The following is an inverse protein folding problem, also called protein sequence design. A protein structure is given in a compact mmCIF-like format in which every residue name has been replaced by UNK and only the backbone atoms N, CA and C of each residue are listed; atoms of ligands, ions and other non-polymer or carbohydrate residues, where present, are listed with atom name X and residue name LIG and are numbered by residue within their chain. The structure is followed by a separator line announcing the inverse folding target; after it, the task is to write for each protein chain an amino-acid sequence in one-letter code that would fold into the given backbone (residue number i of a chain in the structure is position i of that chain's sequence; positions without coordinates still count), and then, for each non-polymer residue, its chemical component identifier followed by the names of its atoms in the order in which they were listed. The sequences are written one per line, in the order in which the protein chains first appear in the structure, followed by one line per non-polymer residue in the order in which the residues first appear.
data_IF_939380871980
#
_entry.id   IF_939380871980
#
_cell.length_a   1.000
_cell.length_b   1.000
_cell.length_c   1.000
_cell.angle_alpha   90.00
_cell.angle_beta   90.00
_cell.angle_gamma   90.00
#
_symmetry.space_group_name_H-M   'P 1'
#
loop_
_entity.id
_entity.type
_entity.pdbx_description
1 polymer ?
#
# COMPACT_ATOMS: atom_id res chain seq x y z
N UNK A 1 -12.44 2.11 -24.19
CA UNK A 1 -10.87 1.78 -24.10
C UNK A 1 -10.87 0.56 -23.16
N UNK A 2 -10.14 -0.35 -23.36
CA UNK A 2 -9.54 -1.32 -22.42
C UNK A 2 -8.63 -1.31 -20.99
N UNK A 3 -9.54 -1.92 -20.66
CA UNK A 3 -9.00 -1.80 -18.82
C UNK A 3 -7.69 -2.51 -18.86
N UNK A 4 -6.61 -1.98 -18.49
CA UNK A 4 -5.25 -3.24 -18.34
C UNK A 4 -6.00 -4.14 -17.53
N UNK A 5 -6.15 -5.34 -17.88
CA UNK A 5 -6.27 -6.53 -17.73
C UNK A 5 -5.19 -6.99 -15.66
N UNK A 6 -4.04 -6.34 -16.31
CA UNK A 6 -3.30 -7.03 -15.12
C UNK A 6 -3.43 -6.61 -13.76
N UNK A 7 -4.31 -4.83 -13.73
CA UNK A 7 -4.42 -4.27 -12.75
C UNK A 7 -5.58 -5.17 -12.08
N UNK A 8 -6.36 -6.10 -12.91
CA UNK A 8 -7.67 -6.31 -11.76
C UNK A 8 -7.36 -7.78 -11.11
N UNK A 9 -6.18 -8.54 -11.19
CA UNK A 9 -5.64 -9.23 -10.44
C UNK A 9 -4.94 -8.61 -8.88
N UNK A 10 -4.74 -7.26 -9.03
CA UNK A 10 -3.71 -7.00 -8.00
C UNK A 10 -4.55 -4.94 -8.06
N UNK A 11 -5.38 -5.23 -6.73
CA UNK A 11 -5.86 -3.59 -6.85
C UNK A 11 -4.71 -2.73 -6.74
N UNK A 12 -4.78 -1.66 -7.47
CA UNK A 12 -4.00 -0.30 -7.03
C UNK A 12 -5.13 0.83 -7.29
N UNK A 13 -5.41 1.21 -6.80
CA UNK A 13 -6.54 2.06 -6.67
C UNK A 13 -6.64 3.16 -5.41
N UNK A 14 -7.37 4.24 -5.83
CA UNK A 14 -7.54 5.27 -4.92
C UNK A 14 -8.52 5.61 -4.96
N UNK A 15 -9.82 5.67 -3.71
CA UNK A 15 -10.88 5.61 -3.38
C UNK A 15 -12.04 4.98 -3.56
N UNK A 16 -12.45 4.19 -3.19
CA UNK A 16 -13.27 3.07 -3.67
C UNK A 16 -13.72 2.58 -4.68
N UNK A 17 -12.12 2.03 -4.99
CA UNK A 17 -11.62 1.21 -5.91
C UNK A 17 -11.42 1.88 -7.35
N UNK A 18 -11.85 3.46 -7.46
CA UNK A 18 -11.81 4.26 -8.87
C UNK A 18 -10.24 4.50 -9.06
N UNK A 19 -9.78 4.37 -10.58
CA UNK A 19 -8.33 4.65 -10.30
C UNK A 19 -8.44 6.27 -10.24
N UNK A 20 -7.00 6.20 -9.46
CA UNK A 20 -6.69 7.82 -9.25
C UNK A 20 -5.89 8.40 -10.44
N UNK A 21 -5.99 9.37 -11.00
CA UNK A 21 -5.05 9.88 -12.02
C UNK A 21 -3.37 10.37 -11.33
N UNK A 22 -3.61 10.81 -10.25
CA UNK A 22 -2.45 11.48 -9.47
C UNK A 22 -1.80 9.73 -8.80
N UNK A 23 0.10 9.90 -9.68
CA UNK A 23 0.52 9.11 -9.12
C UNK A 23 1.44 9.39 -8.36
N UNK A 24 1.05 10.77 -7.02
CA UNK A 24 2.20 10.95 -6.07
C UNK A 24 1.91 9.68 -5.09
N UNK A 25 3.06 10.25 -4.30
CA UNK A 25 3.15 8.77 -2.79
C UNK A 25 1.52 9.18 -2.31
N UNK A 26 0.65 7.92 -2.18
CA UNK A 26 -0.29 7.75 -1.44
C UNK A 26 -1.44 7.69 -2.21
N UNK A 27 -1.37 8.01 -3.54
CA UNK A 27 -2.27 8.09 -4.81
C UNK A 27 -2.51 6.56 -5.07
N UNK A 28 -2.48 6.26 -6.28
CA UNK A 28 -2.94 5.39 -7.23
C UNK A 28 -1.42 5.44 -7.76
N UNK A 29 -1.32 4.16 -7.88
CA UNK A 29 -0.05 3.26 -8.45
C UNK A 29 0.02 3.29 -10.09
N UNK A 30 1.04 3.47 -10.59
CA UNK A 30 1.18 2.94 -11.78
C UNK A 30 1.99 1.86 -11.98
N UNK A 31 1.11 0.83 -13.11
CA UNK A 31 1.66 -0.49 -13.17
C UNK A 31 3.17 -0.45 -13.02
N UNK A 32 3.68 0.36 -13.85
CA UNK A 32 4.91 -0.23 -13.67
C UNK A 32 5.56 -0.18 -12.27
N UNK A 33 5.21 0.89 -11.49
CA UNK A 33 5.59 1.29 -10.24
C UNK A 33 5.38 -0.42 -9.46
N UNK A 34 4.33 -0.81 -9.72
CA UNK A 34 3.50 -2.22 -8.99
C UNK A 34 4.64 -3.11 -9.66
N UNK A 35 4.61 -3.33 -10.98
CA UNK A 35 5.50 -4.28 -11.32
C UNK A 35 7.11 -4.61 -11.21
N UNK A 36 7.73 -3.01 -10.47
CA UNK A 36 9.05 -2.97 -9.99
C UNK A 36 8.63 -3.54 -8.79
N UNK A 37 7.74 -2.92 -8.13
CA UNK A 37 7.66 -3.74 -6.13
C UNK A 37 7.71 -5.30 -6.51
N UNK A 38 6.87 -5.65 -7.02
CA UNK A 38 6.67 -6.97 -7.56
C UNK A 38 7.69 -7.99 -7.39
N UNK A 39 8.48 -7.07 -8.75
CA UNK A 39 9.85 -7.92 -9.09
C UNK A 39 10.91 -7.82 -8.13
N UNK A 40 10.72 -7.26 -6.96
CA UNK A 40 11.88 -6.99 -5.85
C UNK A 40 11.35 -7.65 -4.68
N UNK A 41 11.05 -8.68 -4.62
CA UNK A 41 10.68 -9.88 -3.49
C UNK A 41 11.92 -9.45 -2.19
N UNK A 42 13.02 -8.91 -2.42
CA UNK A 42 13.84 -8.91 -1.21
C UNK A 42 13.58 -7.11 -0.31
N UNK A 43 13.09 -6.18 -0.97
CA UNK A 43 12.70 -4.89 -0.60
C UNK A 43 11.47 -5.35 0.02
N UNK A 44 10.82 -6.09 0.42
CA UNK A 44 9.53 -6.31 1.13
C UNK A 44 10.13 -6.73 2.92
N UNK A 45 9.07 -5.75 3.25
CA UNK A 45 9.35 -5.94 4.86
C UNK A 45 7.92 -6.24 5.34
N UNK A 46 7.67 -7.99 6.42
CA UNK A 46 6.56 -7.85 7.08
C UNK A 46 6.49 -6.90 7.90
N UNK A 47 5.52 -6.19 8.26
CA UNK A 47 4.82 -5.75 9.42
C UNK A 47 3.42 -6.06 9.64
N UNK A 48 2.98 -5.42 11.23
CA UNK A 48 1.91 -5.53 11.90
C UNK A 48 1.21 -4.30 11.94
N UNK A 49 0.08 -4.05 11.22
CA UNK A 49 -0.66 -2.70 11.55
C UNK A 49 -1.55 -2.69 12.96
N UNK A 50 -0.33 -1.53 13.61
CA UNK A 50 -0.85 -1.52 15.13
C UNK A 50 -1.68 -0.10 15.01
N UNK A 51 -2.18 0.78 14.41
CA UNK A 51 -3.39 1.92 14.03
C UNK A 51 -3.43 2.18 12.86
N UNK A 52 -4.65 2.54 12.45
CA UNK A 52 -5.13 2.73 11.42
C UNK A 52 -6.45 4.46 11.57
N UNK A 53 -5.60 4.87 11.23
CA UNK A 53 -6.37 6.57 11.55
C UNK A 53 -7.67 6.76 9.91
N UNK A 54 -8.75 7.78 10.78
CA UNK A 54 -9.80 8.23 9.67
C UNK A 54 -9.16 8.75 8.51
N UNK A 55 -8.13 9.61 8.61
CA UNK A 55 -7.33 10.48 7.53
C UNK A 55 -6.38 9.45 6.62
N UNK A 56 -6.31 8.38 6.72
CA UNK A 56 -5.62 7.88 5.85
C UNK A 56 -4.18 7.35 6.24
N UNK A 57 -3.95 7.93 7.55
CA UNK A 57 -2.84 7.38 8.23
C UNK A 57 -2.88 6.20 9.04
N UNK A 58 -1.76 4.93 8.71
CA UNK A 58 -1.79 4.34 9.09
C UNK A 58 -0.13 4.03 9.76
N UNK A 59 -0.02 3.42 11.29
CA UNK A 59 1.03 3.00 11.86
C UNK A 59 1.58 1.52 11.62
N UNK A 60 2.49 0.92 11.33
CA UNK A 60 2.95 -0.11 11.14
C UNK A 60 4.14 -0.48 11.92
N UNK A 61 4.30 -1.97 12.78
CA UNK A 61 5.80 -2.03 13.24
C UNK A 61 5.88 -3.27 12.78
N UNK A 62 7.52 -2.91 12.14
CA UNK A 62 8.17 -3.95 11.14
C UNK A 62 8.44 -4.85 12.31
N UNK A 63 8.35 -6.04 11.19
CA UNK A 63 8.54 -7.30 12.15
C UNK A 63 10.14 -7.91 12.76
N UNK A 64 10.53 -7.73 12.13
CA UNK A 64 12.08 -7.23 11.90
C UNK A 64 13.16 -7.43 13.09
N UNK A 65 12.61 -5.62 12.80
CA UNK A 65 13.43 -4.74 13.42
C UNK A 65 12.55 -4.86 14.83
N UNK A 66 10.89 -4.54 14.54
CA UNK A 66 10.21 -3.72 15.30
C UNK A 66 10.10 -2.68 15.54
N UNK A 67 10.77 -1.70 14.25
CA UNK A 67 10.80 -0.43 14.21
C UNK A 67 9.16 0.22 13.74
N UNK A 68 8.39 1.29 14.28
CA UNK A 68 7.50 1.72 13.84
C UNK A 68 8.24 2.63 12.91
N UNK A 69 6.72 2.46 11.73
CA UNK A 69 6.60 3.49 10.23
C UNK A 69 5.29 3.70 10.40
N UNK A 70 5.36 5.21 10.04
CA UNK A 70 3.97 6.10 9.50
C UNK A 70 3.96 6.29 8.32
N UNK A 71 2.95 5.63 7.55
CA UNK A 71 2.45 5.65 5.99
C UNK A 71 1.00 6.54 6.16
N UNK A 72 0.60 6.67 4.79
CA UNK A 72 -0.50 7.80 4.52
C UNK A 72 -0.80 6.95 3.30
N UNK A 73 -2.36 7.13 3.02
CA UNK A 73 -2.77 7.15 1.62
C UNK A 73 -3.86 7.73 2.20
N UNK A 74 -3.74 8.74 0.13
CA UNK A 74 -4.97 9.16 0.02
C UNK A 74 -6.64 8.94 0.49
N UNK A 75 -7.04 7.58 0.38
CA UNK A 75 -7.96 7.72 1.09
C UNK A 75 -7.94 6.63 2.15
N UNK A 76 -8.81 6.30 3.08
CA UNK A 76 -9.03 6.04 4.15
C UNK A 76 -8.83 4.44 3.99
N UNK A 77 -7.67 3.96 5.07
CA UNK A 77 -8.05 2.32 4.91
C UNK A 77 -8.39 1.25 5.53
N UNK A 78 -9.48 2.25 6.53
CA UNK A 78 -10.33 1.58 7.67
C UNK A 78 -10.95 0.83 7.07
N UNK A 79 -11.71 0.36 5.78
CA UNK A 79 -11.96 -0.69 5.26
C UNK A 79 -11.00 -2.17 4.94
N UNK A 80 -10.14 -1.48 4.82
CA UNK A 80 -9.49 -2.90 4.44
C UNK A 80 -8.11 -3.14 5.01
N UNK A 81 -8.19 -2.71 6.41
CA UNK A 81 -7.41 -2.93 7.27
C UNK A 81 -7.70 -2.72 8.47
N UNK A 82 -7.40 -3.59 9.58
CA UNK A 82 -7.64 -3.86 11.03
C UNK A 82 -6.25 -4.01 11.73
N UNK A 83 -6.23 -3.28 12.95
CA UNK A 83 -5.37 -3.43 13.77
C UNK A 83 -5.00 -4.62 14.29
N UNK A 84 -3.64 -5.13 14.23
CA UNK A 84 -3.50 -6.55 13.87
C UNK A 84 -3.39 -7.26 12.98
N UNK A 85 -3.63 -6.52 11.61
CA UNK A 85 -3.48 -7.35 10.18
C UNK A 85 -1.91 -7.41 10.02
N UNK A 86 -1.76 -8.60 9.81
CA UNK A 86 0.21 -8.88 8.82
C UNK A 86 -0.30 -7.75 7.44
N UNK A 87 1.05 -7.60 7.39
CA UNK A 87 0.87 -6.62 5.78
C UNK A 87 2.74 -6.28 5.37
N UNK A 88 2.54 -6.21 4.54
CA UNK A 88 4.45 -6.00 4.16
C UNK A 88 4.23 -4.85 3.42
N UNK A 89 5.51 -4.26 3.41
CA UNK A 89 5.82 -2.59 2.99
C UNK A 89 6.45 -2.40 2.61
N UNK A 90 6.83 -2.34 1.35
CA UNK A 90 8.05 -2.07 0.30
C UNK A 90 8.78 -0.40 -0.25
N UNK A 91 9.66 -0.29 0.99
CA UNK A 91 10.44 0.97 1.46
C UNK A 91 10.66 1.51 -0.08
N UNK A 92 11.38 0.72 -0.80
CA UNK A 92 11.56 1.72 -2.26
C UNK A 92 11.39 2.00 -2.96
N UNK A 93 9.64 1.42 -2.85
CA UNK A 93 8.67 2.20 -4.22
C UNK A 93 7.85 2.20 -3.46
N UNK A 94 7.68 2.59 -2.08
CA UNK A 94 6.38 2.52 -1.43
C UNK A 94 5.08 2.77 -1.45
N UNK A 95 5.02 0.71 -1.43
CA UNK A 95 3.92 0.10 -1.90
C UNK A 95 3.90 -0.72 -0.88
N UNK A 96 2.29 -0.57 -0.07
CA UNK A 96 1.65 -1.52 1.06
C UNK A 96 0.86 -2.28 0.60
N UNK A 97 1.12 -3.62 1.08
CA UNK A 97 0.57 -4.82 0.77
C UNK A 97 -0.58 -5.18 1.58
N UNK A 98 -1.56 -5.25 1.59
CA UNK A 98 -2.90 -5.75 2.58
C UNK A 98 -3.25 -6.80 2.10
N UNK A 99 -3.43 -8.23 1.84
CA UNK A 99 -3.80 -9.25 1.37
C UNK A 99 -3.58 -8.93 -0.23
N UNK A 100 -4.42 -9.15 -1.16
CA UNK A 100 -4.33 -8.53 -2.43
C UNK A 100 -4.16 -7.52 -3.11
N UNK A 101 -4.94 -6.08 -1.93
CA UNK A 101 -4.50 -5.38 -2.40
C UNK A 101 -2.97 -4.39 -2.23
N UNK A 102 -3.04 -3.79 -3.24
CA UNK A 102 -1.83 -2.80 -3.58
C UNK A 102 -2.02 -1.21 -3.34
N UNK A 103 -1.32 -0.36 -2.53
CA UNK A 103 -1.51 0.80 -2.07
C UNK A 103 -0.24 1.53 -2.20
N UNK A 104 -0.09 2.61 -2.84
CA UNK A 104 0.80 3.64 -3.23
C UNK A 104 0.73 4.38 -2.03
N UNK A 105 1.86 4.39 -1.20
CA UNK A 105 1.41 5.31 0.35
C UNK A 105 3.05 6.37 0.33
N UNK A 106 2.52 7.06 0.93
CA UNK A 106 3.62 7.97 1.42
C UNK A 106 4.68 7.93 3.16
N UNK A 107 5.41 7.82 2.89
CA UNK A 107 6.55 7.26 4.31
C UNK A 107 6.78 8.30 4.77
N UNK A 108 6.69 7.70 6.33
CA UNK A 108 7.43 9.23 7.13
C UNK A 108 8.57 9.13 7.56
#
# INVERSE_FOLDING_TARGET
MIRDRAQQNVIATCEHGALCVDDRPGHAMTLLRLRLATATPRGWADAVCTEVGAGGWVQLQLWETGEERWVWHHSSLQLSLTVGDPVALHPAYSVLAVGRHRFNVAQL
#
